data_IF_603996337390
#
_entry.id   IF_603996337390
#
_cell.length_a   1.000
_cell.length_b   1.000
_cell.length_c   1.000
_cell.angle_alpha   90.00
_cell.angle_beta   90.00
_cell.angle_gamma   90.00
#
_symmetry.space_group_name_H-M   'P 1'
#
loop_
_entity.id
_entity.type
_entity.pdbx_description
1 polymer ?
#
# COMPACT_ATOMS: atom_id res chain seq x y z
N UNK A 1 -42.47 -1.95 -2.33
CA UNK A 1 -41.35 -2.90 -1.82
C UNK A 1 -40.83 -3.22 -3.03
N UNK A 2 -39.17 -3.19 -3.38
CA UNK A 2 -38.62 -3.88 -4.55
C UNK A 2 -38.60 -5.21 -4.21
N UNK A 3 -38.62 -5.88 -5.14
CA UNK A 3 -38.41 -7.69 -4.67
C UNK A 3 -37.11 -7.63 -6.35
N UNK A 4 -35.77 -8.24 -5.37
CA UNK A 4 -35.18 -8.95 -6.36
C UNK A 4 -35.47 -9.87 -7.48
N UNK A 5 -33.92 -9.84 -8.68
CA UNK A 5 -34.55 -11.09 -9.24
C UNK A 5 -34.12 -12.27 -8.89
N UNK A 6 -33.02 -12.32 -8.13
CA UNK A 6 -31.91 -13.37 -7.19
C UNK A 6 -33.01 -13.96 -5.93
N UNK A 7 -33.08 -15.75 -6.22
CA UNK A 7 -34.18 -15.62 -5.08
C UNK A 7 -32.73 -16.10 -3.41
N UNK A 8 -33.33 -15.40 -2.43
CA UNK A 8 -32.34 -15.15 -1.32
C UNK A 8 -32.64 -16.68 -0.88
N UNK A 9 -33.43 -17.94 -1.20
CA UNK A 9 -33.20 -19.12 -0.86
C UNK A 9 -31.95 -20.00 -1.59
N UNK A 10 -31.87 -19.31 -2.72
CA UNK A 10 -31.10 -20.06 -3.39
C UNK A 10 -29.89 -20.54 -2.97
N UNK A 11 -28.88 -21.57 -2.67
CA UNK A 11 -27.90 -21.65 -2.07
C UNK A 11 -26.67 -20.79 -3.23
N UNK A 12 -25.83 -20.27 -2.51
CA UNK A 12 -25.03 -19.72 -2.86
C UNK A 12 -23.68 -20.98 -3.12
N UNK A 13 -23.24 -20.84 -4.99
CA UNK A 13 -22.62 -22.21 -5.44
C UNK A 13 -21.35 -20.77 -5.44
N UNK A 14 -20.95 -19.72 -5.58
CA UNK A 14 -19.92 -19.40 -6.07
C UNK A 14 -18.91 -18.25 -5.06
N UNK A 15 -19.13 -18.34 -3.70
CA UNK A 15 -18.39 -17.81 -2.96
C UNK A 15 -16.74 -17.80 -2.91
N UNK A 16 -16.31 -16.83 -3.08
CA UNK A 16 -14.99 -17.60 -2.56
C UNK A 16 -14.56 -17.62 -0.91
N UNK A 17 -15.33 -16.89 -0.34
CA UNK A 17 -14.76 -16.97 1.09
C UNK A 17 -15.61 -18.37 2.17
N UNK A 18 -14.82 -19.48 2.68
CA UNK A 18 -15.25 -20.13 3.41
C UNK A 18 -15.55 -21.78 2.11
N UNK A 19 -15.21 -22.86 2.92
CA UNK A 19 -15.02 -24.24 2.24
C UNK A 19 -17.29 -24.44 1.71
N UNK A 20 -17.23 -23.69 0.94
CA UNK A 20 -18.74 -24.35 0.58
C UNK A 20 -18.46 -24.86 -1.16
N UNK A 21 -18.77 -26.36 -0.86
CA UNK A 21 -18.85 -27.54 -1.88
C UNK A 21 -19.20 -28.29 -1.11
N UNK A 22 -19.45 -29.33 -2.16
CA UNK A 22 -20.37 -30.86 -1.50
C UNK A 22 -19.16 -31.69 -1.94
N UNK A 23 -18.19 -31.48 -2.12
CA UNK A 23 -16.69 -32.51 -2.44
C UNK A 23 -16.47 -33.43 -0.75
N UNK A 24 -16.80 -34.26 -0.69
CA UNK A 24 -16.29 -35.13 0.61
C UNK A 24 -15.10 -35.89 0.32
N UNK A 25 -14.03 -36.30 0.47
CA UNK A 25 -12.80 -37.10 0.83
C UNK A 25 -12.92 -38.44 0.59
N UNK A 26 -12.75 -39.20 -0.17
CA UNK A 26 -13.00 -40.44 -0.19
C UNK A 26 -12.56 -41.70 1.35
N UNK A 27 -13.74 -42.24 1.59
CA UNK A 27 -13.66 -43.05 3.03
C UNK A 27 -14.87 -43.02 3.96
N UNK A 28 -15.78 -42.03 3.42
CA UNK A 28 -16.69 -41.45 4.16
C UNK A 28 -18.09 -42.22 3.76
N UNK A 29 -18.84 -43.00 4.47
CA UNK A 29 -20.16 -43.81 4.44
C UNK A 29 -21.14 -43.07 3.42
N UNK A 30 -21.14 -43.23 2.68
CA UNK A 30 -22.81 -43.00 1.40
C UNK A 30 -23.77 -43.05 2.53
N UNK A 31 -24.97 -42.09 2.73
CA UNK A 31 -26.31 -42.44 3.40
C UNK A 31 -26.95 -41.83 1.99
N UNK A 32 -28.28 -42.37 1.88
CA UNK A 32 -28.99 -41.69 0.83
C UNK A 32 -29.93 -40.62 1.72
N UNK A 33 -29.59 -39.64 1.35
CA UNK A 33 -30.42 -38.29 2.45
C UNK A 33 -31.62 -37.91 1.57
N UNK A 34 -32.66 -38.37 1.59
CA UNK A 34 -34.09 -37.66 1.45
C UNK A 34 -33.77 -36.34 1.88
N UNK A 35 -33.75 -35.35 0.83
CA UNK A 35 -33.43 -33.75 0.83
C UNK A 35 -32.08 -32.95 0.52
N UNK A 36 -31.93 -32.19 0.07
CA UNK A 36 -31.19 -31.58 -0.95
C UNK A 36 -30.14 -30.64 0.17
N UNK A 37 -29.65 -31.40 1.11
CA UNK A 37 -28.46 -30.05 1.93
C UNK A 37 -27.19 -31.12 2.70
N UNK A 38 -26.43 -31.21 1.64
CA UNK A 38 -25.13 -32.28 2.48
C UNK A 38 -24.61 -31.02 3.23
N UNK A 39 -25.28 -30.69 4.42
CA UNK A 39 -24.42 -30.15 4.99
C UNK A 39 -23.23 -31.07 5.56
N UNK A 40 -21.49 -30.82 5.47
CA UNK A 40 -20.68 -31.61 5.89
C UNK A 40 -21.21 -31.70 7.31
N UNK A 41 -21.38 -32.57 7.63
CA UNK A 41 -21.23 -32.88 9.29
C UNK A 41 -19.75 -33.42 9.50
N UNK A 42 -19.00 -32.22 10.98
CA UNK A 42 -17.87 -32.34 11.30
C UNK A 42 -17.54 -33.55 11.95
N UNK A 43 -18.79 -34.13 12.46
CA UNK A 43 -18.81 -35.32 13.25
C UNK A 43 -19.89 -36.49 12.43
N UNK A 44 -18.98 -37.81 12.48
CA UNK A 44 -19.48 -39.10 11.81
C UNK A 44 -20.94 -39.65 12.61
N UNK A 45 -21.50 -40.41 11.95
CA UNK A 45 -22.76 -40.65 12.08
C UNK A 45 -22.46 -41.76 13.92
N UNK A 46 -23.25 -41.49 15.05
CA UNK A 46 -23.13 -42.16 16.13
C UNK A 46 -22.94 -43.58 15.70
N UNK A 47 -22.37 -44.96 16.35
CA UNK A 47 -22.24 -45.98 16.27
C UNK A 47 -23.58 -46.91 16.48
N UNK A 48 -24.06 -47.14 15.14
CA UNK A 48 -25.39 -47.93 15.33
C UNK A 48 -24.77 -49.40 15.45
N UNK A 49 -25.83 -50.72 15.86
CA UNK A 49 -25.15 -52.08 16.40
C UNK A 49 -25.90 -52.11 14.65
N UNK A 50 -24.61 -53.10 14.20
CA UNK A 50 -24.99 -53.47 12.81
C UNK A 50 -26.40 -54.67 12.68
N UNK A 51 -27.38 -54.37 11.81
CA UNK A 51 -28.18 -55.45 11.84
C UNK A 51 -27.47 -56.46 10.64
N UNK A 52 -27.92 -57.67 11.53
CA UNK A 52 -27.15 -58.87 10.01
C UNK A 52 -28.13 -59.08 9.11
N UNK A 53 -29.88 -58.77 9.06
CA UNK A 53 -30.68 -58.83 8.07
C UNK A 53 -30.32 -58.19 6.57
N UNK A 54 -29.63 -56.77 7.12
CA UNK A 54 -28.79 -55.76 5.91
C UNK A 54 -27.77 -55.64 5.64
N UNK A 55 -27.15 -57.10 4.84
CA UNK A 55 -26.10 -57.29 4.11
C UNK A 55 -25.58 -56.81 2.91
N UNK A 56 -24.54 -56.23 2.02
CA UNK A 56 -24.28 -55.76 0.62
C UNK A 56 -24.84 -56.99 -0.08
N UNK A 57 -26.01 -57.04 -1.02
CA UNK A 57 -26.26 -57.70 -2.23
C UNK A 57 -25.04 -57.50 -3.26
N UNK A 58 -25.09 -58.83 -4.21
CA UNK A 58 -24.25 -58.37 -5.30
C UNK A 58 -25.30 -57.59 -6.69
N UNK A 59 -24.66 -56.63 -6.91
CA UNK A 59 -25.14 -55.44 -7.80
C UNK A 59 -25.43 -54.47 -7.08
N UNK A 60 -25.88 -54.30 -6.11
CA UNK A 60 -26.19 -52.98 -4.86
C UNK A 60 -25.48 -52.17 -5.18
N UNK A 61 -23.97 -52.10 -5.77
CA UNK A 61 -23.20 -50.67 -5.81
C UNK A 61 -22.90 -50.33 -6.83
N UNK A 62 -23.42 -51.46 -8.30
CA UNK A 62 -23.58 -50.94 -10.01
C UNK A 62 -24.21 -49.67 -10.16
N UNK A 63 -23.58 -48.62 -11.06
CA UNK A 63 -24.29 -47.62 -11.04
C UNK A 63 -24.12 -47.53 -12.58
N UNK A 64 -25.49 -47.98 -12.89
CA UNK A 64 -25.95 -47.67 -14.30
C UNK A 64 -25.41 -47.10 -15.25
N UNK A 65 -24.85 -47.55 -16.14
CA UNK A 65 -24.17 -46.89 -17.54
C UNK A 65 -25.53 -46.56 -18.41
N UNK A 66 -26.34 -45.78 -18.14
CA UNK A 66 -27.23 -45.47 -19.53
C UNK A 66 -26.26 -44.46 -19.84
N UNK A 67 -25.58 -44.48 -21.05
CA UNK A 67 -25.01 -43.82 -21.96
C UNK A 67 -25.93 -43.08 -22.37
N UNK A 68 -26.11 -41.67 -21.96
CA UNK A 68 -26.95 -40.62 -22.82
C UNK A 68 -26.17 -40.31 -24.17
N UNK A 69 -27.68 -40.38 -25.18
CA UNK A 69 -26.70 -40.20 -26.22
C UNK A 69 -26.47 -38.06 -26.13
N UNK A 70 -24.59 -38.58 -26.61
CA UNK A 70 -24.32 -36.96 -26.38
C UNK A 70 -24.65 -36.02 -27.21
N UNK A 71 -25.07 -35.16 -26.76
CA UNK A 71 -25.54 -34.18 -27.47
C UNK A 71 -24.11 -33.13 -27.66
N UNK A 72 -23.91 -33.43 -28.54
CA UNK A 72 -22.60 -32.60 -29.60
C UNK A 72 -23.03 -31.20 -29.87
N UNK A 73 -22.37 -30.21 -28.49
CA UNK A 73 -22.67 -28.93 -28.37
C UNK A 73 -21.80 -29.17 -29.82
N UNK A 74 -22.11 -28.30 -31.17
CA UNK A 74 -21.74 -27.35 -31.86
C UNK A 74 -20.52 -26.75 -31.56
N UNK A 75 -19.42 -27.52 -32.07
CA UNK A 75 -17.88 -26.62 -31.64
C UNK A 75 -17.34 -25.82 -33.09
N UNK A 76 -17.47 -24.47 -33.12
CA UNK A 76 -17.11 -24.05 -34.30
C UNK A 76 -15.67 -24.40 -34.22
N UNK A 77 -15.25 -24.35 -35.31
CA UNK A 77 -14.05 -25.06 -35.91
C UNK A 77 -13.47 -23.58 -36.61
N UNK A 78 -12.41 -22.99 -35.75
CA UNK A 78 -12.02 -21.71 -36.02
C UNK A 78 -10.64 -21.91 -37.14
N UNK A 79 -10.62 -22.94 -37.39
CA UNK A 79 -8.97 -22.88 -38.33
C UNK A 79 -9.95 -23.40 -39.82
N UNK A 80 -9.31 -23.66 -40.88
CA UNK A 80 -9.45 -24.29 -41.90
C UNK A 80 -8.91 -25.53 -42.26
N UNK A 81 -9.01 -26.83 -42.57
CA UNK A 81 -9.13 -27.90 -42.97
C UNK A 81 -7.20 -27.88 -43.80
N UNK A 82 -6.89 -28.64 -43.49
CA UNK A 82 -5.30 -29.36 -43.95
C UNK A 82 -5.55 -29.14 -45.62
N UNK A 83 -5.14 -28.75 -46.18
CA UNK A 83 -4.88 -29.30 -47.74
C UNK A 83 -4.80 -30.82 -47.97
N UNK A 84 -5.46 -31.10 -49.63
CA UNK A 84 -5.28 -32.40 -49.54
C UNK A 84 -4.07 -32.86 -49.79
N UNK A 85 -3.83 -34.32 -49.79
CA UNK A 85 -2.46 -34.62 -50.65
C UNK A 85 -2.45 -34.94 -51.92
N UNK A 86 -4.21 -34.83 -52.72
CA UNK A 86 -4.37 -34.54 -54.44
C UNK A 86 -4.49 -32.92 -54.43
N UNK A 87 -4.12 -31.75 -53.77
CA UNK A 87 -4.02 -30.67 -54.12
C UNK A 87 -3.11 -30.32 -54.50
N UNK A 88 -2.61 -29.59 -55.78
CA UNK A 88 -1.50 -29.49 -56.25
C UNK A 88 -1.48 -27.74 -56.01
N UNK A 89 -0.46 -27.30 -55.32
CA UNK A 89 -0.37 -25.94 -55.08
C UNK A 89 -0.39 -25.04 -56.31
N UNK A 90 -0.29 -23.85 -56.47
CA UNK A 90 -0.79 -23.38 -57.87
C UNK A 90 1.07 -23.18 -58.44
N UNK A 91 1.28 -24.22 -59.14
CA UNK A 91 2.94 -24.23 -59.77
C UNK A 91 2.96 -23.06 -61.20
N UNK A 92 4.12 -22.91 -61.40
CA UNK A 92 4.53 -21.27 -62.52
C UNK A 92 3.93 -20.51 -62.55
N UNK A 93 3.58 -19.83 -61.11
CA UNK A 93 3.16 -18.81 -60.71
C UNK A 93 5.29 -17.94 -60.74
N UNK A 94 5.02 -17.58 -62.12
CA UNK A 94 6.33 -16.31 -62.89
C UNK A 94 5.53 -15.22 -63.36
N UNK A 95 6.47 -14.40 -62.30
CA UNK A 95 5.60 -12.97 -62.61
C UNK A 95 6.71 -12.43 -64.11
N UNK A 96 5.77 -11.59 -64.73
CA UNK A 96 6.07 -11.21 -65.95
C UNK A 96 7.06 -9.96 -65.98
N UNK A 97 7.49 -10.05 -64.88
CA UNK A 97 7.97 -8.75 -64.14
C UNK A 97 9.65 -8.61 -65.20
N UNK A 98 9.66 -7.82 -66.09
CA UNK A 98 11.41 -7.39 -66.40
C UNK A 98 12.26 -7.31 -66.00
N UNK A 99 13.10 -7.76 -65.00
CA UNK A 99 13.85 -7.25 -63.64
C UNK A 99 15.11 -6.46 -64.81
N UNK A 100 15.47 -6.33 -65.58
CA UNK A 100 16.43 -5.57 -65.96
C UNK A 100 15.95 -3.94 -66.23
N UNK A 101 14.35 -3.71 -66.98
CA UNK A 101 13.63 -2.78 -66.77
C UNK A 101 13.03 -2.00 -65.66
N UNK A 102 13.09 -2.68 -65.23
CA UNK A 102 12.39 -2.61 -63.22
C UNK A 102 13.68 -2.00 -62.42
N UNK A 103 14.57 -2.58 -62.90
CA UNK A 103 15.78 -2.06 -61.89
C UNK A 103 16.14 -0.83 -62.45
N UNK A 104 16.25 -1.08 -63.74
CA UNK A 104 16.66 0.36 -64.54
C UNK A 104 15.70 1.87 -63.72
N UNK A 105 14.39 1.32 -64.11
CA UNK A 105 13.18 2.22 -63.68
C UNK A 105 13.86 2.49 -61.75
N UNK A 106 14.21 1.73 -61.58
CA UNK A 106 13.94 1.64 -59.75
C UNK A 106 15.12 3.01 -59.36
N UNK A 107 15.92 2.55 -60.44
CA UNK A 107 17.54 3.17 -59.79
C UNK A 107 17.25 4.80 -60.43
N UNK A 108 16.67 4.98 -61.77
CA UNK A 108 16.51 5.97 -62.58
C UNK A 108 15.54 6.90 -61.45
N UNK A 109 14.80 6.06 -60.93
CA UNK A 109 13.31 7.09 -60.00
C UNK A 109 13.55 7.31 -58.27
N UNK A 110 14.94 6.64 -58.14
CA UNK A 110 15.68 6.75 -57.09
C UNK A 110 16.29 7.77 -56.32
N UNK A 111 15.55 8.62 -55.12
CA UNK A 111 16.18 9.89 -54.72
C UNK A 111 18.03 9.33 -54.58
N UNK A 112 18.92 10.48 -54.57
CA UNK A 112 20.18 10.43 -53.95
C UNK A 112 20.34 10.04 -52.78
N UNK A 113 21.34 9.46 -52.26
CA UNK A 113 21.91 9.28 -50.87
C UNK A 113 21.55 10.90 -50.42
N UNK A 114 21.23 11.27 -49.20
CA UNK A 114 21.66 12.34 -48.77
C UNK A 114 23.37 12.42 -48.33
N UNK A 115 23.81 13.04 -48.60
CA UNK A 115 25.57 13.21 -48.76
C UNK A 115 25.86 14.00 -47.06
N UNK A 116 26.41 13.74 -46.30
CA UNK A 116 27.12 14.04 -45.43
C UNK A 116 25.86 14.38 -44.74
N UNK A 117 26.22 14.47 -42.67
CA UNK A 117 25.62 14.72 -41.58
C UNK A 117 25.60 16.67 -41.83
N UNK A 118 24.35 17.13 -42.31
CA UNK A 118 24.59 18.27 -41.85
C UNK A 118 25.01 18.83 -40.70
N UNK A 119 26.12 19.62 -40.49
CA UNK A 119 26.33 20.37 -39.29
C UNK A 119 24.88 20.86 -38.58
N UNK A 120 24.53 20.49 -37.73
CA UNK A 120 23.51 20.85 -36.80
C UNK A 120 23.82 22.26 -35.84
N UNK A 121 22.93 23.16 -36.55
CA UNK A 121 22.72 24.53 -36.28
C UNK A 121 21.55 24.99 -35.12
N UNK A 122 22.12 24.49 -33.51
CA UNK A 122 21.86 24.55 -32.45
C UNK A 122 21.37 25.82 -32.30
N UNK A 123 21.68 27.43 -33.08
CA UNK A 123 21.03 28.43 -33.09
C UNK A 123 19.96 28.51 -34.12
N UNK A 124 19.96 27.80 -34.94
CA UNK A 124 18.68 27.96 -35.74
C UNK A 124 17.65 27.36 -35.56
N UNK A 125 17.29 26.75 -34.21
CA UNK A 125 16.16 26.12 -33.77
C UNK A 125 14.96 26.75 -33.46
N UNK A 126 13.97 26.58 -34.37
CA UNK A 126 12.48 27.37 -33.93
C UNK A 126 12.11 27.78 -32.52
N UNK A 127 12.82 26.73 -31.91
CA UNK A 127 12.45 26.88 -30.24
C UNK A 127 13.30 28.01 -29.13
N UNK A 128 14.40 28.14 -29.80
CA UNK A 128 15.80 29.00 -28.95
C UNK A 128 15.26 30.22 -28.49
N UNK A 129 15.20 30.58 -27.26
CA UNK A 129 14.85 32.04 -26.23
C UNK A 129 13.22 31.53 -26.02
N UNK A 130 12.34 30.50 -26.55
CA UNK A 130 11.57 30.34 -26.41
C UNK A 130 11.32 29.13 -25.20
N UNK A 131 10.41 29.73 -23.82
CA UNK A 131 10.35 28.73 -22.76
C UNK A 131 9.46 27.24 -23.08
N UNK A 132 10.34 25.97 -23.00
CA UNK A 132 9.51 24.72 -23.52
C UNK A 132 8.19 24.62 -22.47
N UNK A 133 7.25 24.23 -23.53
CA UNK A 133 5.71 24.16 -22.66
C UNK A 133 6.14 23.33 -21.42
N UNK A 134 6.26 22.05 -20.93
CA UNK A 134 5.93 21.53 -20.19
C UNK A 134 6.93 22.11 -18.54
N UNK A 135 7.47 23.18 -19.18
CA UNK A 135 7.35 24.34 -17.78
C UNK A 135 6.37 24.14 -17.15
N UNK A 136 5.71 24.90 -17.84
CA UNK A 136 4.37 25.47 -17.39
C UNK A 136 3.62 24.12 -16.60
N UNK A 137 3.58 22.87 -17.22
CA UNK A 137 2.83 21.69 -16.33
C UNK A 137 3.52 21.49 -14.92
N UNK A 138 4.97 21.64 -15.31
CA UNK A 138 6.19 21.58 -14.29
C UNK A 138 5.71 22.59 -13.09
N UNK A 139 5.69 23.80 -12.96
CA UNK A 139 5.22 24.57 -12.12
C UNK A 139 3.66 24.64 -11.61
N UNK A 140 2.69 24.69 -12.47
CA UNK A 140 1.45 23.73 -12.00
C UNK A 140 1.46 22.92 -10.95
N UNK A 141 1.93 21.61 -11.54
CA UNK A 141 2.18 20.44 -10.51
C UNK A 141 2.95 20.77 -9.32
N UNK A 142 4.09 21.55 -9.07
CA UNK A 142 4.58 21.84 -8.09
C UNK A 142 3.61 22.55 -7.27
N UNK A 143 2.75 23.75 -7.65
CA UNK A 143 1.93 24.26 -7.15
C UNK A 143 0.70 23.63 -6.30
N UNK A 144 0.12 22.67 -7.12
CA UNK A 144 -0.86 21.74 -6.51
C UNK A 144 -0.41 21.05 -5.10
N UNK A 145 0.96 20.60 -5.46
CA UNK A 145 1.65 19.78 -4.17
C UNK A 145 1.76 20.83 -2.95
N UNK A 146 2.73 21.88 -3.34
CA UNK A 146 2.18 22.50 -1.99
C UNK A 146 1.12 23.37 -1.42
N UNK A 147 0.06 23.38 -2.29
CA UNK A 147 -1.52 23.69 -1.36
C UNK A 147 -2.20 22.37 -0.79
N UNK A 148 -1.87 21.71 -1.55
CA UNK A 148 -2.21 20.13 -0.78
C UNK A 148 -1.26 19.89 0.50
N UNK A 149 -0.01 20.24 0.51
CA UNK A 149 1.07 19.74 1.73
C UNK A 149 0.46 21.13 3.04
N UNK A 150 0.11 22.39 2.21
CA UNK A 150 -0.23 23.41 3.03
C UNK A 150 -1.52 22.45 3.92
N UNK A 151 -2.31 22.01 2.91
CA UNK A 151 -3.63 21.98 3.83
C UNK A 151 -3.70 20.56 4.73
N UNK A 152 -2.68 19.96 4.28
CA UNK A 152 -2.25 18.28 5.24
C UNK A 152 -1.73 18.74 6.26
N UNK A 153 -0.99 20.07 6.65
CA UNK A 153 -0.41 20.46 7.65
C UNK A 153 -1.29 21.62 8.33
N UNK A 154 -2.29 22.13 7.45
CA UNK A 154 -3.07 22.55 8.52
C UNK A 154 -4.11 21.92 9.26
N UNK A 155 -4.51 20.99 8.37
CA UNK A 155 -5.81 19.99 9.44
C UNK A 155 -4.83 19.12 10.42
N UNK A 156 -3.83 18.86 10.38
CA UNK A 156 -2.84 17.96 11.31
C UNK A 156 -2.76 19.51 12.32
N UNK A 157 -2.14 20.39 12.38
CA UNK A 157 -2.18 21.33 12.94
C UNK A 157 -3.32 22.38 13.93
N UNK A 158 -4.66 21.52 13.26
CA UNK A 158 -5.76 22.70 13.31
C UNK A 158 -6.67 21.62 13.87
N UNK A 159 -5.85 20.73 13.97
CA UNK A 159 -7.52 19.35 14.80
C UNK A 159 -7.05 19.87 16.44
N UNK A 160 -8.59 19.10 16.94
CA UNK A 160 -9.61 19.85 18.15
C UNK A 160 -8.33 19.59 19.23
N UNK A 161 -7.51 18.68 19.29
CA UNK A 161 -6.36 18.79 20.15
C UNK A 161 -4.97 19.10 20.06
N UNK A 162 -5.19 20.03 18.96
CA UNK A 162 -3.63 20.83 18.73
C UNK A 162 -3.78 22.48 19.47
N UNK A 163 -4.80 22.60 20.26
CA UNK A 163 -4.79 23.74 20.95
C UNK A 163 -3.57 24.04 22.20
N UNK A 164 -2.53 23.17 21.96
CA UNK A 164 -1.28 23.42 22.90
C UNK A 164 -0.57 24.75 21.86
N UNK A 165 -1.03 26.09 21.90
CA UNK A 165 -0.62 27.10 20.76
C UNK A 165 1.09 27.11 21.64
N UNK A 166 1.64 26.55 21.34
CA UNK A 166 3.51 26.89 21.33
C UNK A 166 3.58 27.65 20.68
N UNK A 167 3.52 28.94 21.92
CA UNK A 167 3.96 30.45 21.59
C UNK A 167 5.44 30.21 21.66
N UNK A 168 6.01 31.05 20.96
CA UNK A 168 7.51 31.73 20.54
C UNK A 168 7.68 32.53 21.91
N UNK A 169 8.87 32.22 23.20
CA UNK A 169 8.67 33.20 24.13
C UNK A 169 9.38 34.51 23.57
N UNK A 170 8.82 35.42 24.07
CA UNK A 170 9.84 36.86 23.46
C UNK A 170 11.27 37.25 24.71
N UNK A 171 12.35 37.13 23.78
CA UNK A 171 13.47 37.25 23.88
C UNK A 171 13.47 37.96 25.36
N UNK A 172 12.62 39.30 25.53
CA UNK A 172 12.82 39.91 26.52
C UNK A 172 12.52 39.44 27.94
N UNK A 173 11.13 38.57 27.65
CA UNK A 173 10.40 37.76 28.48
C UNK A 173 11.64 36.70 28.94
N UNK A 174 12.25 35.95 28.59
CA UNK A 174 13.07 34.91 28.31
C UNK A 174 14.15 35.83 29.55
N UNK A 175 15.06 37.08 29.03
CA UNK A 175 15.91 37.32 29.96
C UNK A 175 15.80 37.94 31.11
N UNK A 176 13.93 37.99 31.13
CA UNK A 176 13.71 38.52 33.04
C UNK A 176 13.64 37.38 33.53
N UNK A 177 13.13 36.09 33.11
CA UNK A 177 13.52 34.66 33.74
C UNK A 177 14.22 34.20 34.55
N UNK A 178 15.53 34.65 33.53
CA UNK A 178 16.70 33.98 33.72
C UNK A 178 17.61 34.80 34.80
N UNK A 179 17.23 36.57 35.24
CA UNK A 179 17.68 37.56 35.62
C UNK A 179 16.76 36.59 37.14
N UNK A 180 15.83 36.44 37.15
CA UNK A 180 14.81 35.85 38.21
C UNK A 180 15.19 34.77 39.00
N UNK A 181 15.50 33.67 38.32
CA UNK A 181 16.27 32.47 38.39
C UNK A 181 17.65 32.67 39.12
N UNK A 182 18.42 33.66 38.82
CA UNK A 182 20.02 33.52 39.40
C UNK A 182 19.83 34.63 40.38
N UNK A 183 18.56 35.22 40.38
CA UNK A 183 18.73 35.82 42.23
C UNK A 183 18.17 34.90 43.10
N UNK A 184 17.20 33.76 42.92
CA UNK A 184 16.68 32.74 43.65
C UNK A 184 17.78 32.03 43.85
N UNK A 185 18.55 31.47 43.10
CA UNK A 185 20.14 30.72 43.18
C UNK A 185 20.80 31.32 43.83
N UNK A 186 20.86 32.70 43.81
CA UNK A 186 22.01 33.82 44.98
C UNK A 186 21.94 33.63 46.40
N UNK A 187 20.13 33.71 46.62
CA UNK A 187 19.59 33.54 47.98
C UNK A 187 19.85 32.10 48.38
N UNK A 188 19.63 30.70 47.81
CA UNK A 188 19.97 29.68 47.88
C UNK A 188 20.93 29.04 48.49
N UNK A 189 22.07 29.40 47.52
CA UNK A 189 23.44 29.47 47.60
C UNK A 189 24.26 30.24 48.92
N UNK A 190 23.35 31.12 49.58
CA UNK A 190 24.23 32.34 50.51
C UNK A 190 23.66 31.16 51.47
N UNK A 191 22.73 30.63 51.69
CA UNK A 191 21.97 29.78 52.92
C UNK A 191 22.87 28.43 52.72
N UNK A 192 23.37 27.74 51.56
CA UNK A 192 24.07 26.52 51.47
C UNK A 192 24.65 26.89 52.27
N UNK A 193 25.74 28.17 51.57
CA UNK A 193 27.23 28.51 52.41
C UNK A 193 27.06 28.39 53.66
N UNK A 194 26.51 29.11 54.85
CA UNK A 194 26.47 28.64 56.01
C UNK A 194 26.28 27.23 56.52
N UNK A 195 26.37 26.05 55.66
CA UNK A 195 26.72 24.72 55.84
C UNK A 195 28.08 24.14 55.61
N UNK A 196 28.47 24.97 54.07
CA UNK A 196 29.73 24.87 53.77
C UNK A 196 30.69 24.49 54.56
N UNK A 197 31.15 25.36 56.24
CA UNK A 197 32.60 25.04 56.82
C UNK A 197 31.87 24.13 57.96
N UNK A 198 31.06 23.33 58.26
CA UNK A 198 30.50 22.70 58.98
C UNK A 198 31.13 21.29 58.53
N UNK A 199 31.94 20.83 58.91
CA UNK A 199 32.34 19.31 58.69
C UNK A 199 32.00 18.22 58.81
N UNK A 200 31.10 18.45 60.19
CA UNK A 200 30.35 17.28 60.67
C UNK A 200 29.09 18.22 60.87
N UNK A 201 27.79 17.37 60.51
CA UNK A 201 26.40 17.59 60.49
C UNK A 201 25.54 16.64 61.40
N UNK A 202 25.68 17.27 62.65
CA UNK A 202 25.38 16.71 63.82
C UNK A 202 24.14 16.37 64.12
N UNK A 203 23.26 16.81 63.50
CA UNK A 203 21.56 16.69 63.67
C UNK A 203 20.93 16.48 61.87
N UNK A 204 19.62 15.37 62.04
CA UNK A 204 19.34 14.95 61.11
C UNK A 204 18.44 15.87 60.62
N UNK A 205 18.29 16.91 60.87
CA UNK A 205 17.30 18.35 60.31
C UNK A 205 18.44 19.32 59.40
N UNK A 206 19.93 19.39 59.92
CA UNK A 206 20.84 20.10 59.05
C UNK A 206 21.07 19.21 57.77
N UNK A 207 21.21 17.90 58.06
CA UNK A 207 21.50 17.28 56.76
C UNK A 207 20.48 17.24 55.52
N UNK A 208 19.39 17.11 56.55
CA UNK A 208 17.94 17.79 55.29
C UNK A 208 17.91 18.62 54.55
N UNK A 209 17.88 20.34 55.27
CA UNK A 209 18.31 21.01 55.08
C UNK A 209 18.90 21.38 53.86
N UNK A 210 20.30 20.88 53.80
CA UNK A 210 21.26 21.10 53.03
C UNK A 210 21.16 20.10 51.74
N UNK A 211 20.86 18.65 52.14
CA UNK A 211 20.19 18.36 51.20
C UNK A 211 19.00 18.76 49.98
N UNK A 212 18.35 19.88 50.67
CA UNK A 212 17.28 19.92 49.95
C UNK A 212 17.94 21.59 49.17
N UNK A 213 18.68 22.33 49.81
CA UNK A 213 19.48 23.59 48.94
C UNK A 213 20.09 22.92 48.15
N UNK A 214 20.76 21.81 48.32
CA UNK A 214 21.25 20.85 47.21
C UNK A 214 20.40 20.82 45.74
N UNK A 215 19.74 20.34 46.20
CA UNK A 215 18.09 19.40 45.05
C UNK A 215 18.04 20.77 44.47
N UNK A 216 18.01 22.06 45.15
CA UNK A 216 17.02 23.00 44.83
C UNK A 216 17.96 24.32 44.10
N UNK A 217 19.39 24.01 44.37
CA UNK A 217 20.55 24.42 43.36
C UNK A 217 20.66 23.81 42.17
N UNK A 218 20.66 22.61 42.18
CA UNK A 218 20.50 21.71 41.00
C UNK A 218 19.71 21.85 40.42
N UNK A 219 18.61 22.12 40.50
CA UNK A 219 16.90 22.47 39.85
C UNK A 219 17.20 23.58 39.20
N UNK A 220 17.80 25.02 39.95
CA UNK A 220 17.65 26.35 38.89
C UNK A 220 19.51 26.26 38.39
N UNK A 221 20.13 25.45 38.19
CA UNK A 221 21.33 25.33 37.35
C UNK A 221 20.98 24.83 36.01
N UNK A 222 20.09 23.53 36.10
CA UNK A 222 19.27 23.12 34.92
C UNK A 222 18.37 23.97 34.23
N UNK A 223 17.63 24.62 34.99
CA UNK A 223 16.64 25.47 34.66
C UNK A 223 17.06 26.80 33.57
N UNK A 224 18.41 27.48 33.84
CA UNK A 224 19.19 28.25 33.88
C UNK A 224 19.88 27.96 32.37
N UNK A 225 20.32 26.79 32.50
CA UNK A 225 20.99 26.53 31.36
C UNK A 225 19.92 26.26 29.95
N UNK A 226 18.84 25.44 30.39
CA UNK A 226 18.08 25.38 29.78
C UNK A 226 17.28 26.51 28.76
N UNK A 227 16.97 27.54 29.76
CA UNK A 227 16.89 29.02 29.12
C UNK A 227 18.18 29.61 28.68
N UNK A 228 19.07 29.31 28.93
CA UNK A 228 20.63 30.33 28.32
C UNK A 228 20.64 29.67 26.65
N UNK A 229 20.34 28.41 26.73
CA UNK A 229 20.61 28.08 25.32
C UNK A 229 20.18 28.53 24.21
N UNK A 230 20.89 28.30 22.91
CA UNK A 230 20.45 28.87 21.71
C UNK A 230 19.92 27.70 20.78
N UNK A 231 18.42 28.99 21.05
CA UNK A 231 17.26 28.32 20.33
C UNK A 231 16.15 29.12 20.74
N UNK A 232 14.72 28.56 19.93
CA UNK A 232 13.43 29.25 20.08
C UNK A 232 12.40 28.70 21.21
N UNK A 233 12.17 29.23 21.89
CA UNK A 233 11.55 28.72 23.39
C UNK A 233 10.31 28.56 23.54
N UNK A 234 9.87 27.49 22.83
CA UNK A 234 7.87 27.16 22.59
C UNK A 234 7.79 26.89 24.20
N UNK A 235 6.32 27.88 24.70
CA UNK A 235 5.74 28.05 26.00
C UNK A 235 4.45 27.64 25.20
N UNK A 236 3.72 26.36 25.99
CA UNK A 236 2.37 25.96 26.22
C UNK A 236 1.62 26.93 27.45
N UNK A 237 0.71 28.07 26.69
CA UNK A 237 -0.29 28.78 27.53
C UNK A 237 -1.43 28.35 27.62
#
# INVERSE_FOLDING_TARGET
>A
MYRSKYDHRTPLIGSTFCMHGTTAVDGKGFHSLKQNHAVISSFGSRPQAVDPQNFLKKGARQCRTSIPAVEQRNKQVLKPAVPSRKDKPIQGLKASKNYINCNAVEIIHSEPKKCGTTEVYFLAKEDYGKVPAYLAKVKAKIQNEKELVNQFVQEQFLGPDAHQQHQVMDEAERQGLIVMLKQRWGEVNTEYQKYCHKVILDTPGEIKRKASQEAELEALERDIELLSGAGCIHIQR
#
